data_IF_935349478933
#
_entry.id   IF_935349478933
#
_cell.length_a   1.000
_cell.length_b   1.000
_cell.length_c   1.000
_cell.angle_alpha   90.00
_cell.angle_beta   90.00
_cell.angle_gamma   90.00
#
_symmetry.space_group_name_H-M   'P 1'
#
loop_
_entity.id
_entity.type
_entity.pdbx_description
1 polymer ?
#
# COMPACT_ATOMS: atom_id res chain seq x y z
N UNK A 1 0.34 -4.58 -11.52
CA UNK A 1 0.35 -3.40 -12.34
C UNK A 1 -0.66 -2.48 -12.16
N UNK A 2 -0.07 -1.29 -12.44
CA UNK A 2 -0.80 -0.39 -11.90
C UNK A 2 -2.31 0.05 -12.92
N UNK A 3 -3.66 -0.20 -12.79
CA UNK A 3 -4.81 0.07 -13.78
C UNK A 3 -4.42 1.66 -14.62
N UNK A 4 -3.92 2.63 -13.77
CA UNK A 4 -3.55 3.72 -14.73
C UNK A 4 -2.81 4.26 -15.96
N UNK A 5 -1.90 2.79 -15.84
CA UNK A 5 -0.72 2.74 -16.89
C UNK A 5 -1.36 3.17 -18.48
N UNK A 6 -0.95 3.57 -19.44
CA UNK A 6 -0.98 3.62 -20.77
C UNK A 6 -0.96 1.88 -21.19
N UNK A 7 -1.27 1.36 -21.39
CA UNK A 7 -1.65 -0.05 -22.54
C UNK A 7 -0.41 -0.66 -22.74
N UNK A 8 0.31 0.39 -23.65
CA UNK A 8 1.64 0.05 -24.23
C UNK A 8 2.58 0.06 -22.84
N UNK A 9 2.82 0.81 -21.71
CA UNK A 9 3.45 0.38 -20.57
C UNK A 9 3.28 -0.43 -19.77
N UNK A 10 2.19 -1.04 -19.94
CA UNK A 10 1.22 -2.29 -19.01
C UNK A 10 1.97 -3.65 -19.85
N UNK A 11 2.19 -3.33 -21.45
CA UNK A 11 2.79 -4.32 -22.27
C UNK A 11 3.90 -4.58 -21.69
N UNK A 12 4.43 -3.66 -21.83
CA UNK A 12 6.15 -3.80 -21.96
C UNK A 12 6.51 -4.33 -20.65
N UNK A 13 5.88 -4.20 -19.66
CA UNK A 13 5.92 -4.91 -17.98
C UNK A 13 5.46 -6.11 -17.73
N UNK A 14 4.58 -6.48 -18.64
CA UNK A 14 3.88 -8.21 -18.96
C UNK A 14 5.14 -8.84 -20.00
N UNK A 15 5.43 -8.36 -20.87
CA UNK A 15 6.86 -9.00 -21.47
C UNK A 15 8.07 -8.81 -20.82
N UNK A 16 8.89 -7.78 -20.33
CA UNK A 16 9.68 -7.75 -19.70
C UNK A 16 9.46 -8.90 -17.81
N UNK A 17 8.45 -8.71 -17.78
CA UNK A 17 8.43 -9.75 -16.87
C UNK A 17 8.31 -11.54 -17.25
N UNK A 18 7.77 -11.55 -18.19
CA UNK A 18 8.27 -13.10 -19.11
C UNK A 18 6.20 -13.54 -18.11
N UNK A 19 4.96 -12.54 -17.95
CA UNK A 19 4.35 -13.01 -17.50
C UNK A 19 3.91 -14.07 -18.74
N UNK A 20 3.06 -15.12 -18.27
CA UNK A 20 2.41 -16.59 -18.56
C UNK A 20 0.90 -15.95 -18.71
N UNK A 21 0.42 -15.31 -17.15
CA UNK A 21 -1.34 -14.99 -17.30
C UNK A 21 -1.53 -13.20 -16.93
N UNK A 22 -2.32 -12.67 -17.65
CA UNK A 22 -3.00 -11.00 -17.43
C UNK A 22 -4.42 -11.69 -16.68
N UNK A 23 -4.46 -11.18 -15.28
CA UNK A 23 -6.31 -10.75 -15.05
C UNK A 23 -6.15 -9.05 -14.86
N UNK A 24 -7.26 -9.07 -16.17
CA UNK A 24 -7.47 -7.62 -16.48
C UNK A 24 -8.82 -7.29 -16.26
N UNK A 25 -9.20 -6.12 -15.49
CA UNK A 25 -10.52 -6.00 -15.52
C UNK A 25 -11.59 -5.35 -17.13
N UNK A 26 -12.60 -5.69 -17.58
CA UNK A 26 -13.37 -5.69 -18.74
C UNK A 26 -12.61 -4.49 -19.51
N UNK A 27 -12.82 -2.83 -19.08
CA UNK A 27 -12.64 -2.01 -19.96
C UNK A 27 -10.94 -2.13 -20.13
N UNK A 28 -10.09 -3.07 -19.52
CA UNK A 28 -8.41 -2.95 -19.43
C UNK A 28 -8.18 -4.11 -20.65
N UNK A 29 -8.70 -4.52 -20.34
CA UNK A 29 -8.71 -6.00 -21.52
C UNK A 29 -8.47 -5.67 -22.95
N UNK A 30 -9.26 -4.61 -23.82
CA UNK A 30 -9.51 -4.11 -25.03
C UNK A 30 -8.19 -3.01 -25.17
N UNK A 31 -8.00 -2.59 -23.70
CA UNK A 31 -6.80 -1.25 -24.30
C UNK A 31 -5.12 -2.02 -23.90
N UNK A 32 -4.88 -3.12 -23.48
CA UNK A 32 -3.60 -3.83 -23.94
C UNK A 32 -3.37 -4.69 -25.55
N UNK A 33 -2.32 -3.88 -25.94
CA UNK A 33 -2.16 -4.42 -27.33
C UNK A 33 -1.83 -5.66 -27.17
N UNK A 34 -1.69 -6.38 -27.86
CA UNK A 34 -1.61 -7.87 -28.01
C UNK A 34 0.34 -8.26 -27.50
N UNK A 35 -0.20 -8.26 -25.96
CA UNK A 35 1.34 -8.53 -25.65
C UNK A 35 1.72 -9.95 -25.86
N UNK A 36 2.96 -10.20 -26.21
CA UNK A 36 3.71 -11.14 -26.66
C UNK A 36 2.95 -12.35 -26.38
N UNK A 37 3.07 -13.32 -27.34
CA UNK A 37 2.06 -14.37 -28.06
C UNK A 37 2.23 -15.67 -26.33
N UNK A 38 2.85 -15.14 -25.65
CA UNK A 38 3.24 -16.01 -24.44
C UNK A 38 2.25 -15.98 -23.27
N UNK A 39 1.70 -14.53 -23.38
CA UNK A 39 0.97 -13.69 -21.99
C UNK A 39 -0.55 -14.20 -22.15
N UNK A 40 -1.38 -14.93 -21.87
CA UNK A 40 -2.92 -15.03 -21.93
C UNK A 40 -3.15 -13.78 -20.81
N UNK A 41 -4.53 -13.27 -21.83
CA UNK A 41 -4.85 -12.14 -21.17
C UNK A 41 -6.45 -12.52 -21.03
N UNK A 42 -7.18 -12.68 -19.56
CA UNK A 42 -7.99 -13.39 -19.12
C UNK A 42 -8.99 -12.28 -18.18
N UNK A 43 -10.03 -11.85 -18.77
CA UNK A 43 -10.87 -10.76 -18.56
C UNK A 43 -11.55 -11.61 -17.08
N UNK A 44 -11.68 -10.57 -16.04
CA UNK A 44 -11.87 -11.05 -14.45
C UNK A 44 -13.47 -10.96 -14.80
N UNK A 45 -14.12 -10.77 -15.35
CA UNK A 45 -15.91 -11.29 -15.79
C UNK A 45 -16.51 -12.37 -16.89
N UNK A 46 -15.24 -12.42 -17.39
CA UNK A 46 -15.52 -13.67 -18.60
C UNK A 46 -15.96 -15.05 -17.95
N UNK A 47 -16.25 -15.85 -18.66
CA UNK A 47 -16.56 -17.00 -18.16
C UNK A 47 -15.30 -17.78 -17.96
N UNK A 48 -14.49 -17.94 -18.63
CA UNK A 48 -13.08 -18.57 -18.74
C UNK A 48 -12.70 -17.86 -17.07
N UNK A 49 -12.64 -17.28 -16.71
CA UNK A 49 -12.20 -16.44 -14.86
C UNK A 49 -13.34 -17.54 -14.25
N UNK A 50 -14.53 -17.25 -14.26
CA UNK A 50 -15.62 -17.72 -13.63
C UNK A 50 -15.43 -19.50 -13.78
N UNK A 51 -15.34 -20.14 -14.54
CA UNK A 51 -14.86 -21.64 -14.95
C UNK A 51 -13.06 -22.07 -13.94
N UNK A 52 -12.05 -20.78 -14.25
CA UNK A 52 -11.15 -21.17 -13.34
C UNK A 52 -11.34 -21.44 -11.86
N UNK A 53 -12.14 -20.14 -11.31
CA UNK A 53 -12.64 -20.17 -9.80
C UNK A 53 -13.51 -21.45 -9.07
N UNK A 54 -14.58 -21.53 -10.02
CA UNK A 54 -15.21 -22.74 -9.39
C UNK A 54 -14.61 -24.02 -9.76
N UNK A 55 -13.51 -24.68 -10.75
CA UNK A 55 -12.46 -25.80 -10.80
C UNK A 55 -11.58 -25.60 -10.03
N UNK A 56 -11.19 -24.83 -9.08
CA UNK A 56 -10.20 -24.83 -7.76
C UNK A 56 -10.35 -25.85 -7.05
N UNK A 57 -9.81 -27.03 -7.77
CA UNK A 57 -9.13 -28.44 -7.24
C UNK A 57 -7.96 -27.89 -6.01
N UNK A 58 -8.16 -27.62 -4.33
CA UNK A 58 -6.54 -27.17 -4.02
C UNK A 58 -5.77 -28.08 -3.98
N UNK A 59 -4.98 -27.97 -5.22
CA UNK A 59 -3.35 -28.23 -5.51
C UNK A 59 -2.56 -28.19 -3.97
N UNK A 60 -1.98 -29.09 -3.65
CA UNK A 60 -0.17 -28.61 -2.88
C UNK A 60 0.40 -27.01 -3.07
N UNK A 61 0.20 -26.72 -2.02
CA UNK A 61 1.09 -25.49 -2.16
C UNK A 61 2.41 -25.44 -2.74
N UNK A 62 2.68 -25.03 -3.63
CA UNK A 62 4.45 -25.30 -4.01
C UNK A 62 4.92 -24.86 -2.83
N UNK A 63 6.20 -25.85 -2.82
CA UNK A 63 7.71 -25.28 -1.92
C UNK A 63 8.31 -24.24 -2.75
N UNK A 64 8.66 -22.80 -1.83
CA UNK A 64 9.15 -21.93 -1.84
C UNK A 64 10.41 -22.14 -1.00
N UNK A 65 11.96 -21.40 -1.42
CA UNK A 65 12.67 -20.95 -0.27
C UNK A 65 12.54 -19.21 -0.32
N UNK A 66 13.15 -18.89 1.29
CA UNK A 66 13.06 -17.64 0.89
C UNK A 66 13.55 -16.41 -0.12
N UNK A 67 14.78 -16.87 -0.65
CA UNK A 67 15.45 -16.14 -1.80
C UNK A 67 14.82 -16.46 -2.98
N UNK A 68 13.38 -17.13 -3.58
CA UNK A 68 12.88 -17.68 -4.34
C UNK A 68 11.85 -16.01 -4.72
N UNK A 69 12.05 -15.27 -6.05
CA UNK A 69 10.96 -14.42 -6.06
C UNK A 69 9.81 -14.82 -6.19
N UNK A 70 9.46 -13.61 -5.73
CA UNK A 70 7.50 -13.61 -4.46
C UNK A 70 7.50 -11.99 -5.92
N UNK A 71 7.85 -11.38 -6.03
CA UNK A 71 7.37 -10.08 -6.80
C UNK A 71 8.18 -9.11 -7.46
N UNK A 72 7.55 -9.01 -8.85
CA UNK A 72 8.24 -7.68 -9.49
C UNK A 72 7.81 -6.30 -9.36
N UNK A 73 7.96 -5.55 -8.47
CA UNK A 73 7.52 -4.09 -8.16
C UNK A 73 8.36 -3.00 -9.15
N UNK A 74 7.43 -2.75 -10.20
CA UNK A 74 7.84 -1.85 -11.33
C UNK A 74 7.87 -0.87 -10.98
N UNK A 75 8.95 0.41 -10.77
CA UNK A 75 9.25 1.65 -10.60
C UNK A 75 9.22 2.42 -11.95
N UNK A 76 8.83 3.90 -11.85
CA UNK A 76 9.07 4.89 -13.01
C UNK A 76 10.70 5.11 -13.15
N UNK A 77 11.60 4.48 -13.80
CA UNK A 77 13.35 4.00 -14.05
C UNK A 77 13.62 5.91 -13.99
N UNK A 78 14.41 6.30 -14.15
CA UNK A 78 15.29 7.77 -14.17
C UNK A 78 15.57 7.62 -15.65
N UNK A 79 15.46 6.60 -16.70
CA UNK A 79 15.51 5.93 -18.08
C UNK A 79 14.37 6.38 -19.04
N UNK A 80 13.11 6.64 -18.24
CA UNK A 80 12.05 6.40 -19.32
C UNK A 80 11.22 5.32 -19.31
N UNK A 81 12.31 3.89 -18.87
CA UNK A 81 11.46 3.05 -18.99
C UNK A 81 11.18 2.29 -17.50
N UNK A 82 9.78 1.45 -17.12
CA UNK A 82 9.59 0.92 -15.86
C UNK A 82 11.20 0.07 -15.57
N UNK A 83 11.54 -0.89 -13.97
CA UNK A 83 11.89 -1.38 -13.57
C UNK A 83 11.32 -2.23 -12.85
N UNK A 84 11.44 -3.50 -13.39
CA UNK A 84 11.29 -4.58 -11.96
C UNK A 84 11.97 -4.72 -11.22
N UNK A 85 11.98 -4.56 -9.73
CA UNK A 85 12.81 -4.37 -8.67
C UNK A 85 12.15 -6.19 -8.13
N UNK A 86 13.71 -6.77 -8.11
CA UNK A 86 13.20 -7.93 -7.90
C UNK A 86 13.05 -8.08 -5.93
N UNK A 87 11.64 -8.58 -5.77
CA UNK A 87 11.91 -8.82 -4.65
C UNK A 87 11.04 -9.75 -3.78
N UNK A 88 11.88 -10.98 -2.76
CA UNK A 88 12.19 -12.12 -2.56
C UNK A 88 10.98 -12.46 -1.53
N UNK A 89 11.08 -13.75 -1.23
CA UNK A 89 9.92 -13.99 0.14
C UNK A 89 10.63 -13.51 0.91
N UNK A 90 11.84 -13.58 1.07
CA UNK A 90 12.73 -12.97 2.22
C UNK A 90 12.18 -11.60 2.90
N UNK A 91 12.30 -11.19 2.08
CA UNK A 91 11.66 -9.54 1.59
C UNK A 91 10.26 -9.36 2.38
N UNK A 92 9.35 -9.86 1.63
CA UNK A 92 8.25 -9.93 2.05
C UNK A 92 7.44 -10.11 3.61
N UNK A 93 8.70 -10.97 3.89
CA UNK A 93 8.16 -11.32 5.67
C UNK A 93 8.90 -10.39 6.31
N UNK A 94 10.18 -9.94 5.92
CA UNK A 94 10.95 -9.31 6.84
C UNK A 94 10.33 -8.11 6.62
N UNK A 95 9.51 -7.14 5.44
CA UNK A 95 8.49 -5.96 5.96
C UNK A 95 7.07 -5.96 6.52
N UNK A 96 6.78 -7.28 6.89
CA UNK A 96 5.68 -7.45 7.38
C UNK A 96 5.95 -7.66 8.73
N UNK A 97 7.09 -8.00 9.77
CA UNK A 97 7.58 -8.23 10.57
C UNK A 97 7.85 -6.68 11.08
N UNK A 98 8.89 -6.20 10.27
CA UNK A 98 8.84 -4.57 10.53
C UNK A 98 6.84 -3.79 10.79
N UNK A 99 6.39 -4.15 10.09
CA UNK A 99 5.30 -3.47 9.99
C UNK A 99 4.72 -3.66 11.56
N UNK A 100 4.74 -4.90 12.44
CA UNK A 100 4.44 -5.12 13.73
C UNK A 100 5.18 -4.45 14.87
N UNK A 101 6.61 -4.30 14.24
CA UNK A 101 7.59 -4.38 15.28
C UNK A 101 7.79 -2.44 15.41
N UNK A 102 7.65 -1.79 14.37
CA UNK A 102 8.03 -0.79 14.29
C UNK A 102 7.28 0.59 13.84
N UNK A 103 5.54 -0.07 13.19
CA UNK A 103 4.70 0.56 12.40
C UNK A 103 3.65 0.62 13.59
N UNK A 104 3.18 -0.24 13.60
CA UNK A 104 1.85 -0.70 14.37
C UNK A 104 1.62 -1.94 14.33
N UNK A 105 0.71 -2.21 15.38
CA UNK A 105 0.25 -3.93 15.81
C UNK A 105 -1.13 -4.28 14.96
N UNK A 106 -1.53 -5.31 14.47
CA UNK A 106 -2.79 -5.33 13.98
C UNK A 106 -3.37 -6.86 14.90
N UNK A 107 -4.56 -6.97 14.93
CA UNK A 107 -5.57 -7.86 15.32
C UNK A 107 -6.66 -8.16 14.21
N UNK A 108 -7.16 -9.32 14.47
CA UNK A 108 -8.49 -9.85 13.52
C UNK A 108 -9.66 -9.09 13.58
N UNK A 109 -9.86 -8.09 14.82
CA UNK A 109 -10.57 -7.29 14.90
C UNK A 109 -10.44 -6.01 13.92
N UNK A 110 -9.67 -5.91 13.72
CA UNK A 110 -8.87 -4.66 12.18
C UNK A 110 -9.32 -4.63 10.70
N UNK A 111 -9.39 -3.42 10.68
CA UNK A 111 -9.91 -3.65 9.25
C UNK A 111 -8.30 -2.86 8.57
N UNK A 112 -8.65 -2.91 7.10
CA UNK A 112 -7.36 -2.22 6.16
C UNK A 112 -7.88 -1.42 4.79
N UNK A 113 -8.00 -0.29 4.89
CA UNK A 113 -8.40 0.34 3.73
C UNK A 113 -7.72 0.45 2.51
N UNK A 114 -8.12 0.15 0.94
CA UNK A 114 -7.05 0.06 0.24
C UNK A 114 -7.34 1.69 -0.66
N UNK A 115 -7.00 2.78 -0.02
CA UNK A 115 -7.44 4.13 -0.47
C UNK A 115 -6.10 4.38 -1.33
N UNK A 116 -5.12 3.66 -1.21
CA UNK A 116 -4.17 3.76 -2.43
C UNK A 116 -4.00 2.45 -3.57
N UNK A 117 -3.11 2.89 -4.38
CA UNK A 117 -3.03 1.60 -5.31
C UNK A 117 -2.17 0.54 -4.78
N UNK A 118 -3.23 -0.70 -4.70
CA UNK A 118 -2.60 -2.02 -4.29
C UNK A 118 -1.54 -2.73 -5.03
N UNK A 119 -1.36 -2.04 -6.40
CA UNK A 119 0.22 -1.87 -6.67
C UNK A 119 1.24 -1.14 -6.33
N UNK A 120 1.50 -0.70 -5.57
CA UNK A 120 2.32 0.24 -4.93
C UNK A 120 2.46 -0.20 -3.21
N UNK A 121 2.62 0.56 -2.57
CA UNK A 121 3.13 0.51 -1.09
C UNK A 121 1.73 0.13 -0.37
N UNK A 122 0.49 0.26 -0.34
CA UNK A 122 -0.54 -0.23 -0.12
C UNK A 122 -0.66 -1.65 -0.27
N UNK A 123 -0.53 -2.27 -1.05
CA UNK A 123 -0.17 -3.82 -1.44
C UNK A 123 0.59 -4.84 -0.77
N UNK A 124 1.93 -3.98 -0.66
CA UNK A 124 3.05 -4.97 0.48
C UNK A 124 2.28 -5.06 1.92
N UNK A 125 1.55 -4.18 2.43
CA UNK A 125 1.05 -3.91 3.85
C UNK A 125 -0.26 -4.84 3.92
N UNK A 126 -0.66 -5.58 2.74
CA UNK A 126 -1.72 -6.73 2.55
C UNK A 126 -0.99 -7.84 3.12
N UNK A 127 0.15 -8.80 3.11
CA UNK A 127 0.26 -9.42 3.44
C UNK A 127 0.41 -9.65 4.38
N UNK A 128 0.78 -8.72 5.67
CA UNK A 128 1.05 -9.10 6.92
C UNK A 128 -0.95 -8.47 7.43
N UNK A 129 -1.14 -8.19 7.32
CA UNK A 129 -3.10 -8.00 7.39
C UNK A 129 -3.61 -9.45 7.13
N UNK A 130 -3.00 -9.78 5.77
CA UNK A 130 -3.82 -11.17 6.00
C UNK A 130 -3.81 -12.53 6.83
N UNK A 131 -2.05 -12.33 7.31
CA UNK A 131 -1.76 -13.21 8.06
C UNK A 131 -2.41 -12.92 9.37
N UNK A 132 -2.53 -11.97 9.68
CA UNK A 132 -3.47 -11.36 11.21
C UNK A 132 -4.72 -11.73 11.24
N UNK A 133 -5.38 -11.70 10.44
CA UNK A 133 -6.72 -12.23 10.11
C UNK A 133 -7.73 -11.19 9.67
N UNK A 134 -7.00 -9.68 9.47
CA UNK A 134 -7.52 -8.93 9.44
C UNK A 134 -8.79 -8.93 8.08
N UNK A 135 -9.43 -7.72 8.46
CA UNK A 135 -10.59 -7.27 7.02
C UNK A 135 -9.98 -6.60 6.33
N UNK A 136 -10.32 -6.65 5.05
CA UNK A 136 -9.52 -6.08 3.46
C UNK A 136 -11.04 -5.44 3.18
N UNK A 137 -10.56 -3.72 3.30
CA UNK A 137 -11.51 -2.98 2.44
C UNK A 137 -11.04 -2.55 1.11
N UNK A 138 -11.83 -2.87 -0.20
CA UNK A 138 -11.56 -2.12 -0.97
C UNK A 138 -13.17 -1.11 -1.43
N UNK A 139 -12.74 0.05 -1.35
CA UNK A 139 -13.45 1.51 -1.60
C UNK A 139 -14.18 0.81 -3.14
N UNK A 140 -15.58 1.40 -2.92
CA UNK A 140 -16.08 1.56 -4.02
C UNK A 140 -15.33 2.85 -5.08
N UNK A 141 -14.98 3.46 -4.63
CA UNK A 141 -14.36 4.86 -5.69
C UNK A 141 -13.58 3.79 -6.11
N UNK A 142 -13.12 2.77 -5.94
CA UNK A 142 -11.67 2.44 -6.53
C UNK A 142 -11.09 2.85 -5.89
N UNK A 143 -10.35 4.09 -5.27
CA UNK A 143 -9.52 5.00 -5.13
C UNK A 143 -9.27 6.01 -3.49
N UNK A 144 -9.12 6.79 -3.91
CA UNK A 144 -9.00 7.59 -2.36
C UNK A 144 -10.92 8.46 -2.80
N UNK A 145 -11.48 8.72 -1.91
CA UNK A 145 -12.47 10.12 -1.53
C UNK A 145 -12.19 10.21 -0.14
N UNK A 146 -12.40 11.55 0.01
CA UNK A 146 -12.01 11.80 1.60
C UNK A 146 -13.49 11.12 2.52
N UNK A 147 -14.68 11.45 1.78
CA UNK A 147 -15.65 11.35 2.61
C UNK A 147 -15.87 9.53 2.79
N UNK A 148 -15.85 8.66 1.70
CA UNK A 148 -15.91 7.34 1.78
C UNK A 148 -15.06 6.63 2.92
N UNK A 149 -13.55 7.27 2.87
CA UNK A 149 -12.96 6.94 3.81
C UNK A 149 -13.27 7.30 5.08
N UNK A 150 -13.96 8.17 5.36
CA UNK A 150 -14.27 8.66 6.71
C UNK A 150 -16.07 7.78 7.22
N UNK A 151 -16.67 7.67 6.05
CA UNK A 151 -17.85 6.87 6.54
C UNK A 151 -17.02 5.20 6.84
N UNK A 152 -16.41 4.61 6.13
CA UNK A 152 -15.92 3.31 6.44
C UNK A 152 -15.06 3.30 7.28
N UNK A 153 -14.30 3.91 7.94
CA UNK A 153 -13.73 4.11 9.11
C UNK A 153 -14.56 3.74 10.14
N UNK A 154 -15.73 5.23 10.02
CA UNK A 154 -16.81 5.09 11.35
C UNK A 154 -17.53 3.70 11.57
N UNK A 155 -17.57 3.07 9.88
CA UNK A 155 -18.16 1.80 10.04
C UNK A 155 -17.61 0.20 10.35
N UNK A 156 -16.43 0.19 9.76
CA UNK A 156 -15.79 -0.70 10.28
C UNK A 156 -14.92 -0.56 12.08
N UNK A 157 -14.56 0.56 12.08
CA UNK A 157 -13.86 0.73 13.37
C UNK A 157 -12.40 0.22 12.97
N UNK A 158 -11.37 0.44 13.95
CA UNK A 158 -10.15 -0.19 14.11
C UNK A 158 -9.50 -0.09 12.66
N UNK A 159 -9.82 0.67 11.72
CA UNK A 159 -9.25 1.16 10.36
C UNK A 159 -7.58 1.23 10.28
N UNK A 160 -6.92 0.97 9.45
CA UNK A 160 -5.54 1.21 8.85
C UNK A 160 -5.77 1.33 7.62
N UNK A 161 -4.98 2.02 7.15
CA UNK A 161 -4.76 2.95 5.74
C UNK A 161 -3.84 3.48 5.51
N UNK A 162 -3.50 3.05 4.17
CA UNK A 162 -1.95 3.76 3.56
C UNK A 162 -2.58 4.76 2.57
N UNK A 163 -1.79 6.09 3.04
CA UNK A 163 -1.87 7.47 2.58
C UNK A 163 -0.59 7.93 1.76
N UNK A 164 -0.42 8.65 0.96
CA UNK A 164 -0.13 9.76 0.34
C UNK A 164 0.05 10.74 1.26
N UNK A 165 0.93 11.54 1.26
CA UNK A 165 1.02 13.30 1.97
C UNK A 165 -0.39 13.56 1.30
N UNK A 166 -0.45 14.11 -0.26
CA UNK A 166 -1.51 14.88 -0.71
C UNK A 166 -2.92 13.88 -0.37
N UNK A 167 -3.33 13.03 0.06
CA UNK A 167 -4.69 12.07 0.45
C UNK A 167 -4.54 12.68 1.71
N UNK A 168 -3.62 12.56 2.54
CA UNK A 168 -3.85 13.08 3.94
C UNK A 168 -4.22 14.68 4.20
N UNK A 169 -3.95 15.64 3.37
CA UNK A 169 -4.26 16.67 3.13
C UNK A 169 -5.52 16.79 2.68
N UNK A 170 -5.97 16.41 1.87
CA UNK A 170 -7.53 15.86 1.18
C UNK A 170 -8.74 15.37 2.49
N UNK A 171 -8.21 14.40 3.08
CA UNK A 171 -8.87 14.00 3.90
C UNK A 171 -9.20 14.55 5.06
N UNK A 172 -7.76 15.75 5.67
CA UNK A 172 -8.62 16.78 6.64
C UNK A 172 -9.13 18.15 6.43
N UNK A 173 -9.10 18.42 4.92
CA UNK A 173 -9.85 19.33 4.28
C UNK A 173 -11.42 18.79 4.06
N UNK A 174 -11.37 17.61 3.46
CA UNK A 174 -12.62 17.15 3.47
C UNK A 174 -13.54 17.05 4.81
N UNK A 175 -12.79 16.40 6.01
CA UNK A 175 -13.47 16.09 7.69
C UNK A 175 -13.45 17.36 8.14
N UNK A 176 -12.72 18.66 8.24
CA UNK A 176 -12.99 19.98 8.74
C UNK A 176 -14.60 20.02 7.58
N UNK A 177 -14.81 19.73 6.69
CA UNK A 177 -15.55 20.86 5.74
C UNK A 177 -16.84 20.26 6.13
N UNK A 178 -17.01 18.91 6.59
CA UNK A 178 -18.42 17.92 6.95
C UNK A 178 -17.90 18.05 8.51
N UNK A 179 -17.02 18.65 9.67
CA UNK A 179 -17.56 18.60 11.16
C UNK A 179 -17.38 17.11 11.39
N UNK A 180 -16.27 16.13 10.62
CA UNK A 180 -15.94 14.64 11.03
C UNK A 180 -14.73 14.95 11.92
N UNK A 181 -14.33 13.45 12.66
CA UNK A 181 -13.09 13.69 13.25
C UNK A 181 -12.39 12.29 12.46
N UNK A 182 -11.82 11.68 13.38
CA UNK A 182 -10.67 10.67 13.07
C UNK A 182 -11.38 9.48 13.45
N UNK A 183 -12.52 9.60 13.93
CA UNK A 183 -13.05 8.25 14.32
C UNK A 183 -13.33 7.08 13.53
N UNK A 184 -12.89 5.97 14.24
CA UNK A 184 -12.96 4.82 13.43
C UNK A 184 -11.54 4.22 13.11
N UNK A 185 -10.41 5.79 12.92
CA UNK A 185 -9.18 5.45 12.46
C UNK A 185 -8.22 5.03 13.48
N UNK A 186 -8.14 4.17 13.44
CA UNK A 186 -6.61 3.35 14.28
C UNK A 186 -5.18 4.02 13.89
N UNK A 187 -4.95 3.62 12.51
CA UNK A 187 -3.98 4.30 12.20
C UNK A 187 -3.66 4.88 10.87
N UNK A 188 -3.29 5.88 10.53
CA UNK A 188 -2.80 6.37 9.06
C UNK A 188 -1.07 6.38 8.73
N UNK A 189 -1.03 5.23 7.89
CA UNK A 189 0.47 5.07 7.67
C UNK A 189 1.05 6.20 6.45
N UNK A 190 1.80 6.86 6.51
CA UNK A 190 2.13 7.77 5.65
C UNK A 190 3.16 7.66 4.99
N UNK A 191 3.57 7.70 3.76
CA UNK A 191 4.75 8.13 3.00
C UNK A 191 5.07 8.00 1.51
N UNK A 192 5.95 7.75 0.55
CA UNK A 192 5.69 8.13 -0.61
C UNK A 192 5.91 9.36 -1.34
N UNK A 193 6.02 10.32 -0.61
CA UNK A 193 6.63 11.79 -0.56
C UNK A 193 6.65 12.89 0.42
N UNK A 194 6.97 13.99 0.59
CA UNK A 194 7.16 15.12 1.57
C UNK A 194 6.20 15.30 1.88
N UNK A 195 6.12 14.97 3.79
CA UNK A 195 4.93 15.63 4.42
C UNK A 195 5.39 16.97 4.47
N UNK A 196 4.64 18.20 4.38
CA UNK A 196 5.00 19.18 5.00
C UNK A 196 4.83 19.63 6.42
N UNK A 197 5.38 20.21 7.56
CA UNK A 197 5.15 20.21 8.86
C UNK A 197 4.05 21.00 9.35
N UNK A 198 3.40 21.55 8.36
CA UNK A 198 2.45 22.26 9.05
C UNK A 198 0.53 21.40 8.61
N UNK A 199 1.06 20.33 7.27
CA UNK A 199 0.23 19.35 7.13
C UNK A 199 0.28 18.20 7.80
N UNK A 200 1.05 18.11 8.38
CA UNK A 200 0.95 16.56 9.65
C UNK A 200 0.38 17.44 10.53
N UNK A 201 1.05 18.65 11.20
CA UNK A 201 0.49 19.31 12.79
C UNK A 201 -0.85 19.64 12.64
N UNK A 202 -1.65 20.24 11.71
CA UNK A 202 -3.59 20.33 11.29
C UNK A 202 -3.48 19.15 11.34
N UNK A 203 -3.30 17.72 10.55
CA UNK A 203 -3.64 16.59 10.66
C UNK A 203 -3.70 15.67 12.14
N UNK A 204 -2.54 15.87 12.63
CA UNK A 204 -3.13 15.36 14.49
C UNK A 204 -3.48 16.16 15.36
N UNK A 205 -3.66 17.43 14.74
CA UNK A 205 -4.52 18.37 15.67
C UNK A 205 -5.84 18.10 15.49
N UNK A 206 -6.60 17.53 14.28
CA UNK A 206 -8.15 17.30 13.72
C UNK A 206 -8.13 15.87 14.49
N UNK A 207 -7.13 14.91 13.99
CA UNK A 207 -7.49 13.42 13.85
C UNK A 207 -7.19 12.50 15.05
N UNK A 208 -6.15 13.87 15.82
CA UNK A 208 -5.60 12.76 17.03
C UNK A 208 -4.05 12.07 16.44
N UNK A 209 -3.71 11.24 17.73
CA UNK A 209 -2.76 10.34 17.30
C UNK A 209 -2.45 9.11 16.60
N UNK A 210 -3.06 9.36 15.56
CA UNK A 210 -3.12 8.32 14.02
C UNK A 210 -2.75 7.87 13.09
N UNK A 211 -1.63 8.82 13.16
CA UNK A 211 -0.38 8.92 11.79
C UNK A 211 0.75 7.89 12.15
N UNK A 212 1.23 7.70 11.45
CA UNK A 212 2.94 6.72 11.65
C UNK A 212 3.13 7.24 9.86
N UNK A 213 4.47 7.51 10.04
CA UNK A 213 5.46 7.82 8.95
C UNK A 213 6.17 6.88 8.89
N UNK A 214 6.30 6.59 7.51
CA UNK A 214 7.27 5.89 6.60
C UNK A 214 7.88 5.95 5.58
N UNK A 215 9.64 5.75 5.13
CA UNK A 215 10.22 5.72 3.75
C UNK A 215 10.60 4.74 3.70
N UNK A 216 10.31 4.67 2.36
CA UNK A 216 10.97 3.24 1.63
C UNK A 216 11.12 3.76 0.64
N UNK A 217 11.99 3.26 -0.44
CA UNK A 217 11.86 3.14 -2.07
C UNK A 217 11.65 1.59 -2.90
N UNK A 218 11.57 1.89 -4.09
CA UNK A 218 11.04 0.91 -4.64
C UNK A 218 12.12 -0.43 -4.20
N UNK A 219 13.49 -0.25 -4.39
CA UNK A 219 14.22 -1.26 -3.26
C UNK A 219 14.55 -2.00 -2.46
N UNK A 220 13.77 -1.06 -1.44
CA UNK A 220 13.20 -2.05 0.32
C UNK A 220 11.99 -0.95 0.33
N UNK A 221 10.82 -1.09 -0.25
CA UNK A 221 9.39 -0.43 -0.15
C UNK A 221 9.02 -0.83 1.41
N UNK A 222 8.49 0.50 1.63
CA UNK A 222 8.11 0.69 3.12
C UNK A 222 8.86 0.50 4.29
N UNK A 223 10.18 0.56 4.02
CA UNK A 223 10.80 -0.65 5.64
C UNK A 223 12.04 0.08 6.03
N UNK A 224 12.64 0.92 5.10
CA UNK A 224 13.65 1.84 5.55
C UNK A 224 13.75 2.49 6.75
N UNK A 225 12.67 3.78 7.39
CA UNK A 225 12.39 4.17 8.31
C UNK A 225 10.81 4.33 8.90
N UNK A 226 10.59 4.26 9.98
CA UNK A 226 9.54 4.69 11.01
C UNK A 226 9.87 5.69 11.70
N UNK A 227 8.74 7.15 12.04
CA UNK A 227 8.21 7.23 13.10
C UNK A 227 6.95 7.11 13.52
N UNK A 228 7.13 7.14 14.71
CA UNK A 228 5.72 6.00 15.35
C UNK A 228 5.00 7.35 15.58
N UNK A 229 3.60 6.72 15.88
CA UNK A 229 2.31 7.44 16.08
C UNK A 229 2.49 8.41 17.63
N UNK A 230 3.45 7.90 18.38
CA UNK A 230 3.66 8.90 19.66
C UNK A 230 4.86 9.56 19.19
N UNK A 231 5.83 9.10 18.46
CA UNK A 231 6.42 10.60 18.06
C UNK A 231 6.22 11.54 16.55
N UNK A 232 5.02 11.63 16.18
CA UNK A 232 4.18 11.74 15.27
C UNK A 232 3.32 13.30 16.18
N UNK A 233 2.82 12.79 17.26
CA UNK A 233 1.78 13.30 18.15
C UNK A 233 2.44 13.62 19.20
N UNK A 234 3.12 13.80 20.03
CA UNK A 234 4.20 14.15 21.07
C UNK A 234 4.47 15.37 21.01
N UNK A 235 4.17 16.36 21.77
CA UNK A 235 4.46 17.80 22.11
C UNK A 235 5.07 18.06 22.93
N UNK A 236 5.38 17.33 23.68
CA UNK A 236 5.68 17.67 25.24
C UNK A 236 7.51 17.79 24.71
N UNK A 237 8.34 16.92 23.95
CA UNK A 237 8.92 17.18 23.90
C UNK A 237 9.79 19.05 23.25
N UNK A 238 10.98 19.44 23.75
CA UNK A 238 11.25 20.32 22.89
C UNK A 238 11.30 20.75 21.62
N UNK A 239 12.16 19.64 20.77
CA UNK A 239 12.09 19.51 19.71
C UNK A 239 11.42 18.38 18.61
N UNK A 240 10.20 18.70 18.81
CA UNK A 240 8.96 18.10 18.53
C UNK A 240 8.63 18.48 16.66
N UNK A 241 8.80 20.08 17.04
CA UNK A 241 9.08 20.42 15.48
C UNK A 241 10.11 20.21 14.42
N UNK A 242 11.19 20.17 14.98
CA UNK A 242 12.12 19.58 14.50
C UNK A 242 12.00 17.85 13.87
N UNK A 243 11.48 17.46 14.29
CA UNK A 243 11.56 15.86 14.48
C UNK A 243 10.43 15.37 13.05
N UNK A 244 8.94 16.25 12.71
CA UNK A 244 8.20 16.24 11.54
C UNK A 244 8.63 16.10 10.64
N UNK A 245 9.81 16.53 10.58
CA UNK A 245 10.30 16.40 9.19
C UNK A 245 11.05 15.31 8.66
N UNK A 246 11.89 14.85 9.92
CA UNK A 246 12.37 13.90 9.94
C UNK A 246 11.71 12.42 9.42
N UNK A 247 12.51 11.28 8.51
CA UNK A 247 11.63 9.89 8.27
C UNK A 247 11.25 9.03 9.27
N UNK A 248 11.96 9.35 10.37
CA UNK A 248 12.23 8.41 11.65
C UNK A 248 13.50 7.78 12.33
N UNK A 249 13.14 6.66 12.47
CA UNK A 249 14.94 5.91 12.43
C UNK A 249 14.62 4.69 11.39
N UNK A 250 15.89 4.23 11.60
CA UNK A 250 15.82 2.49 10.86
C UNK A 250 14.49 1.59 11.68
N UNK A 251 14.10 1.14 10.62
CA UNK A 251 13.20 -0.16 11.15
C UNK A 251 14.19 -1.37 10.85
N UNK A 252 13.55 -2.40 12.36
CA UNK A 252 14.35 -3.75 12.94
C UNK A 252 15.06 -4.48 11.89
N UNK A 253 14.44 -4.56 10.51
CA UNK A 253 15.21 -5.80 9.63
C UNK A 253 16.17 -4.88 8.55
N UNK A 254 16.68 -3.55 8.69
CA UNK A 254 16.87 -2.39 8.34
C UNK A 254 18.47 -2.07 8.67
N UNK A 255 19.95 -1.85 8.35
CA UNK A 255 20.67 -1.29 9.05
C UNK A 255 20.71 -0.04 8.27
N UNK A 256 21.22 1.19 8.83
CA UNK A 256 21.29 2.73 7.90
C UNK A 256 22.62 2.94 8.37
N UNK A 257 23.41 3.74 7.75
CA UNK A 257 24.59 4.19 7.72
C UNK A 257 23.99 5.71 6.93
N UNK A 258 24.64 6.59 8.04
CA UNK A 258 24.68 8.34 7.44
C UNK A 258 25.79 8.80 7.67
#
# INVERSE_FOLDING_TARGET
VNAKLHGREASFILSDAGAALCFASPDLVGTLPSCDARCETIGVTEAAFSVMVSHASVKAIATRVPDDLAWLFYTSGTTGQPKGVMITHRMLVAVSLAYIADVDRIGDDDSVIYAAPMSHGAGLYSMIHVKMGARHVCPDSAGFDGMEMLELARFYGNVQMFAAPTMIRRLTDTAKSVGLNGDGFRSIVYGGGPMYTADIIEAVDWFGPVFVQIYGQGECPMGITALCRHDVADRTQPRWRARLPSVGRAQSPVATSI
#
